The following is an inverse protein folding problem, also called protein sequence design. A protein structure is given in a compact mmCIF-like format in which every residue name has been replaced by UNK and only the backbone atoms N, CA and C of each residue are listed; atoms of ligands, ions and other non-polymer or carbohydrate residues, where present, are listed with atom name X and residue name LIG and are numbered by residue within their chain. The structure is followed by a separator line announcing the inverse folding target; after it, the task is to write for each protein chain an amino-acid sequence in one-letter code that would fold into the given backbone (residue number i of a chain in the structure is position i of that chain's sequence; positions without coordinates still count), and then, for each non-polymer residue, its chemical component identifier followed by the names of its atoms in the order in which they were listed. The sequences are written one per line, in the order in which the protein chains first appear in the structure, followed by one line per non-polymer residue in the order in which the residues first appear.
data_IF_614443502373
#
_entry.id   IF_614443502373
#
_cell.length_a   1.000
_cell.length_b   1.000
_cell.length_c   1.000
_cell.angle_alpha   90.00
_cell.angle_beta   90.00
_cell.angle_gamma   90.00
#
_symmetry.space_group_name_H-M   'P 1'
#
loop_
_entity.id
_entity.type
_entity.pdbx_description
1 polymer ?
#
# COMPACT_ATOMS: atom_id res chain seq x y z
N UNK A 1 -11.16 3.39 -9.69
CA UNK A 1 -10.94 4.47 -9.00
C UNK A 1 -9.84 5.58 -9.65
N UNK A 2 -9.92 6.46 -10.18
CA UNK A 2 -8.82 6.90 -10.49
C UNK A 2 -8.35 7.95 -9.25
N UNK A 3 -6.99 7.68 -8.82
CA UNK A 3 -5.74 8.51 -8.08
C UNK A 3 -4.99 9.48 -9.35
N UNK A 4 -4.60 10.59 -8.52
CA UNK A 4 -3.50 11.56 -8.79
C UNK A 4 -3.14 11.15 -7.36
N UNK A 5 -1.77 11.43 -7.74
CA UNK A 5 -0.81 11.27 -6.58
C UNK A 5 1.27 11.18 -7.10
N UNK A 6 1.68 12.14 -6.76
CA UNK A 6 2.58 12.35 -6.90
C UNK A 6 3.81 11.66 -5.92
N UNK A 7 4.94 10.84 -6.06
CA UNK A 7 5.89 10.45 -5.48
C UNK A 7 6.14 11.14 -4.41
N UNK A 8 6.41 10.94 -2.93
CA UNK A 8 6.61 12.12 -1.85
C UNK A 8 7.96 11.94 -1.91
N UNK A 9 8.79 12.94 -1.40
CA UNK A 9 9.88 13.54 -1.60
C UNK A 9 10.95 13.53 0.08
N UNK A 10 12.00 13.40 0.18
CA UNK A 10 12.59 13.16 1.20
C UNK A 10 12.30 14.45 2.58
N UNK A 11 11.16 15.44 1.94
CA UNK A 11 10.46 16.30 3.39
C UNK A 11 9.16 16.84 2.91
N UNK A 12 8.80 16.23 1.69
CA UNK A 12 7.26 16.38 1.23
C UNK A 12 6.09 15.27 1.23
N UNK A 13 5.10 15.01 1.91
CA UNK A 13 4.39 13.66 1.72
C UNK A 13 3.63 13.61 0.43
N UNK A 14 3.52 12.49 -0.55
CA UNK A 14 2.83 12.29 -1.72
C UNK A 14 1.61 13.36 -1.53
N UNK A 15 1.14 13.41 -2.86
CA UNK A 15 0.26 14.00 -2.91
C UNK A 15 -0.98 12.82 -3.40
N UNK A 16 -1.99 12.93 -2.56
CA UNK A 16 -3.09 11.81 -2.58
C UNK A 16 -4.62 12.57 -2.68
N UNK A 17 -5.00 11.97 -3.72
CA UNK A 17 -6.43 12.42 -4.39
C UNK A 17 -7.80 11.36 -4.12
N UNK A 18 -8.32 11.04 -3.42
CA UNK A 18 -9.33 10.21 -3.83
C UNK A 18 -10.69 10.70 -4.22
N UNK A 19 -11.28 10.86 -5.34
CA UNK A 19 -12.70 11.38 -5.45
C UNK A 19 -13.73 10.35 -4.67
N UNK A 20 -13.33 9.44 -3.73
CA UNK A 20 -14.60 9.32 -2.22
C UNK A 20 -14.22 9.50 -1.49
N UNK A 21 -12.92 9.60 -0.95
CA UNK A 21 -12.61 10.16 0.29
C UNK A 21 -11.96 11.54 0.49
N UNK A 22 -12.21 12.02 -0.65
CA UNK A 22 -11.57 13.49 -0.71
C UNK A 22 -9.71 13.74 -0.96
N UNK A 23 -9.39 14.82 -0.31
CA UNK A 23 -7.92 14.89 -0.52
C UNK A 23 -7.26 14.37 1.16
N UNK A 24 -6.64 14.13 1.60
CA UNK A 24 -6.48 13.75 2.77
C UNK A 24 -5.47 14.92 3.05
N UNK A 25 -5.75 15.40 4.48
CA UNK A 25 -4.96 16.75 4.90
C UNK A 25 -3.55 16.66 5.23
N UNK A 26 -2.81 15.65 4.92
CA UNK A 26 -1.26 15.86 5.18
C UNK A 26 -0.77 15.59 3.21
N UNK A 27 -1.37 15.72 2.45
CA UNK A 27 -0.99 15.12 1.15
C UNK A 27 -0.15 16.82 0.74
N UNK A 28 0.72 15.90 0.31
CA UNK A 28 2.06 17.21 -0.30
C UNK A 28 2.70 18.48 1.47
N UNK A 29 2.06 17.69 1.93
CA UNK A 29 2.74 18.83 3.51
C UNK A 29 3.67 18.79 3.50
N UNK A 30 4.96 19.57 3.92
CA UNK A 30 6.29 19.27 4.39
C UNK A 30 6.21 18.88 5.85
N UNK A 31 7.55 18.00 5.95
CA UNK A 31 7.30 17.50 7.17
C UNK A 31 7.35 18.27 8.75
N UNK A 32 8.14 19.73 8.47
CA UNK A 32 7.89 20.34 9.23
C UNK A 32 6.43 21.07 10.03
N UNK A 33 5.33 20.46 9.05
CA UNK A 33 4.22 21.09 8.94
C UNK A 33 3.38 19.59 9.72
N UNK A 34 3.81 18.51 10.15
CA UNK A 34 3.34 17.52 10.53
C UNK A 34 3.06 17.18 12.19
N UNK A 35 1.50 17.22 12.78
CA UNK A 35 1.40 17.03 13.68
C UNK A 35 1.19 15.82 14.03
N UNK A 36 1.03 15.19 15.59
CA UNK A 36 0.75 14.26 15.89
C UNK A 36 -0.40 13.76 15.24
N UNK A 37 -1.27 14.59 15.11
CA UNK A 37 -2.79 14.14 14.31
C UNK A 37 -2.62 13.88 12.76
N UNK A 38 -2.16 14.18 12.10
CA UNK A 38 -1.66 14.35 11.09
C UNK A 38 -0.76 13.17 10.92
N UNK A 39 0.18 12.63 11.59
CA UNK A 39 1.05 11.11 11.85
C UNK A 39 -0.02 9.81 12.09
N UNK A 40 -0.88 10.22 13.06
CA UNK A 40 -1.87 9.03 13.46
C UNK A 40 -2.55 9.16 11.95
N UNK A 41 -3.21 10.34 11.28
CA UNK A 41 -4.19 9.97 9.76
C UNK A 41 -3.24 9.53 8.97
N UNK A 42 -2.10 9.52 8.60
CA UNK A 42 -0.98 9.01 7.88
C UNK A 42 -0.56 7.46 7.92
N UNK A 43 -0.91 7.17 9.44
CA UNK A 43 -0.72 6.14 9.65
C UNK A 43 -2.01 4.74 9.23
N UNK A 44 -2.62 5.67 9.23
CA UNK A 44 -4.53 4.54 9.51
C UNK A 44 -4.22 4.89 7.75
N UNK A 45 -4.24 5.72 7.23
CA UNK A 45 -4.02 5.56 5.47
C UNK A 45 -3.13 4.83 5.23
N UNK A 46 -1.79 4.69 5.65
CA UNK A 46 -0.77 3.90 5.37
C UNK A 46 -1.14 2.57 5.37
N UNK A 47 -2.01 1.60 6.57
CA UNK A 47 -2.17 0.44 6.89
C UNK A 47 -3.35 0.40 5.87
N UNK A 48 -4.83 1.14 5.90
CA UNK A 48 -5.72 0.76 4.66
C UNK A 48 -5.29 0.48 3.31
N UNK A 49 -4.56 1.60 2.67
CA UNK A 49 -4.35 2.03 1.06
C UNK A 49 -3.23 1.14 0.79
N UNK A 50 -1.89 0.82 1.61
CA UNK A 50 -0.53 -0.17 1.07
C UNK A 50 -0.77 -1.01 0.48
N UNK A 51 -1.28 -2.38 1.50
CA UNK A 51 -2.30 -3.48 1.08
C UNK A 51 -2.79 -3.83 -0.12
N UNK A 52 -3.37 -2.46 -0.42
CA UNK A 52 -4.42 -2.59 -1.70
C UNK A 52 -4.06 -2.40 -2.79
N UNK A 53 -2.74 -1.82 -2.42
CA UNK A 53 -1.91 -1.65 -3.56
C UNK A 53 -1.24 -2.49 -3.80
N UNK A 54 -0.20 -3.26 -2.92
CA UNK A 54 0.04 -4.70 -3.06
C UNK A 54 -0.56 -5.33 -3.67
N UNK A 55 -1.77 -5.87 -3.37
CA UNK A 55 -2.53 -7.01 -4.38
C UNK A 55 -3.02 -6.07 -5.67
N UNK A 56 -3.48 -5.15 -5.85
CA UNK A 56 -3.48 -4.92 -7.04
C UNK A 56 -2.14 -4.76 -7.99
N UNK A 57 -0.78 -4.27 -7.64
CA UNK A 57 0.59 -4.76 -8.63
C UNK A 57 0.45 -5.92 -8.45
N UNK A 58 0.08 -7.33 -7.39
CA UNK A 58 0.41 -8.83 -8.01
C UNK A 58 -0.60 -9.21 -9.22
N UNK A 59 -2.26 -8.88 -9.08
CA UNK A 59 -3.24 -9.14 -9.75
C UNK A 59 -2.66 -8.92 -11.53
N UNK A 60 -1.81 -6.95 -11.27
CA UNK A 60 -2.03 -6.24 -12.32
C UNK A 60 -0.36 -6.93 -13.11
N UNK A 61 0.56 -7.47 -12.17
CA UNK A 61 1.34 -7.82 -12.27
C UNK A 61 2.94 -6.76 -12.72
N UNK A 62 2.23 -5.31 -12.02
CA UNK A 62 3.47 -4.62 -12.14
C UNK A 62 3.99 -4.34 -10.76
N UNK A 63 4.31 -5.41 -10.40
CA UNK A 63 5.17 -4.97 -8.79
C UNK A 63 6.35 -4.65 -9.02
N UNK A 64 6.34 -3.11 -7.25
CA UNK A 64 7.38 -2.46 -7.27
C UNK A 64 7.57 -1.05 -7.96
N UNK A 65 6.33 -0.57 -8.71
CA UNK A 65 6.24 0.53 -8.83
C UNK A 65 5.83 1.27 -7.47
N UNK A 66 4.80 0.79 -7.11
CA UNK A 66 4.08 1.76 -5.62
C UNK A 66 4.98 1.29 -4.35
N UNK A 67 6.46 0.69 -4.65
CA UNK A 67 6.87 0.94 -3.37
C UNK A 67 7.79 2.01 -3.03
N UNK A 68 7.80 3.03 -3.67
CA UNK A 68 8.70 4.12 -2.80
C UNK A 68 7.45 5.47 -3.00
N UNK A 69 6.22 4.41 -3.09
CA UNK A 69 5.28 5.69 -2.56
C UNK A 69 5.67 6.87 -1.77
N UNK A 70 6.08 6.57 -0.35
CA UNK A 70 6.83 7.58 0.47
C UNK A 70 8.47 7.70 0.03
N UNK A 71 8.94 8.47 0.67
CA UNK A 71 10.34 8.68 0.58
C UNK A 71 10.84 7.94 1.99
N UNK A 72 12.23 7.13 1.60
CA UNK A 72 13.20 6.84 2.63
C UNK A 72 13.65 7.09 3.62
N UNK A 73 13.27 8.80 3.77
CA UNK A 73 13.87 9.94 4.41
C UNK A 73 12.66 11.10 4.94
N UNK A 74 11.39 10.48 4.44
CA UNK A 74 10.82 11.92 4.98
C UNK A 74 10.28 11.08 6.30
N UNK A 75 10.20 12.14 7.43
CA UNK A 75 9.37 12.05 8.81
C UNK A 75 10.87 10.92 9.04
N UNK A 76 12.15 11.06 9.29
CA UNK A 76 12.82 9.58 9.27
C UNK A 76 12.55 8.42 8.73
N UNK A 77 11.72 8.37 7.77
CA UNK A 77 11.69 7.14 7.13
C UNK A 77 10.45 5.97 7.71
N UNK A 78 9.88 6.09 8.91
CA UNK A 78 8.88 5.34 9.55
C UNK A 78 7.66 5.77 8.21
N UNK A 79 7.48 6.57 7.88
CA UNK A 79 5.72 6.09 6.66
C UNK A 79 6.02 5.42 5.09
N UNK A 80 7.90 5.45 5.06
CA UNK A 80 8.37 3.96 4.03
C UNK A 80 8.12 2.70 4.70
N UNK A 81 8.82 2.81 5.57
CA UNK A 81 9.07 1.66 6.36
C UNK A 81 7.52 0.92 6.85
N UNK A 82 6.93 1.56 7.52
CA UNK A 82 5.11 1.15 7.09
C UNK A 82 4.73 0.76 6.38
N UNK A 83 4.93 1.61 5.02
CA UNK A 83 4.32 1.79 3.94
C UNK A 83 4.66 -0.04 3.38
N UNK A 84 5.95 -0.28 3.20
CA UNK A 84 6.70 -1.71 2.99
C UNK A 84 6.04 -3.22 3.26
N UNK A 85 6.07 -2.67 4.66
CA UNK A 85 5.17 -3.66 5.43
C UNK A 85 3.75 -4.12 5.06
N UNK A 86 2.89 -3.24 4.88
CA UNK A 86 1.63 -3.12 4.80
C UNK A 86 1.18 -3.89 3.47
N UNK A 87 2.16 -3.15 2.28
CA UNK A 87 2.31 -3.72 1.21
C UNK A 87 2.52 -5.55 0.71
N UNK A 88 3.89 -5.80 1.59
CA UNK A 88 4.57 -7.05 1.56
C UNK A 88 3.17 -8.03 2.47
N UNK A 89 2.57 -7.64 3.05
CA UNK A 89 0.78 -7.86 3.17
C UNK A 89 0.23 -8.13 2.25
N UNK A 90 0.19 -7.38 1.78
CA UNK A 90 -1.23 -7.05 0.28
C UNK A 90 -0.58 -8.17 -0.96
N UNK A 91 0.78 -8.21 -1.01
CA UNK A 91 1.12 -9.02 -1.70
C UNK A 91 1.38 -10.93 -1.39
N UNK A 92 1.11 -11.18 -0.44
CA UNK A 92 0.86 -12.73 0.22
C UNK A 92 -0.19 -12.85 0.36
N UNK A 93 -1.59 -12.13 0.89
CA UNK A 93 -2.54 -11.84 1.63
C UNK A 93 -4.04 -13.50 0.36
N UNK A 94 -3.25 -13.28 -1.34
CA UNK A 94 -3.67 -14.59 -1.78
C UNK A 94 -3.36 -15.41 -1.99
N UNK A 95 -1.72 -15.75 -1.28
CA UNK A 95 -0.96 -17.07 -1.53
C UNK A 95 -1.72 -17.79 -0.96
N UNK A 96 -2.64 -17.22 0.45
CA UNK A 96 -3.12 -18.43 1.41
C UNK A 96 -4.54 -18.99 0.25
N UNK A 97 -5.09 -18.69 -0.36
CA UNK A 97 -6.19 -18.83 -0.73
C UNK A 97 -5.96 -19.45 -2.20
N UNK A 98 -4.58 -19.86 -2.89
CA UNK A 98 -4.86 -20.47 -4.15
C UNK A 98 -4.10 -21.83 -3.36
N UNK A 99 -4.39 -22.14 -2.58
CA UNK A 99 -4.45 -23.77 -1.91
C UNK A 99 -5.06 -24.18 -3.39
N UNK A 100 -4.66 -25.35 -4.16
CA UNK A 100 -6.17 -25.88 -4.62
C UNK A 100 -7.15 -27.06 -3.88
N UNK A 101 -7.99 -26.85 -4.09
CA UNK A 101 -9.18 -27.95 -3.40
C UNK A 101 -8.42 -28.99 -3.29
N UNK A 102 -8.57 -29.77 -2.42
CA UNK A 102 -8.55 -31.28 -2.13
C UNK A 102 -8.56 -32.15 -3.48
N UNK A 103 -10.12 -31.57 -4.07
CA UNK A 103 -10.68 -32.65 -5.34
C UNK A 103 -9.87 -32.17 -6.44
N UNK A 104 -8.83 -31.26 -6.58
CA UNK A 104 -8.22 -31.31 -7.81
C UNK A 104 -7.02 -32.08 -7.77
N UNK A 105 -6.60 -32.57 -6.34
CA UNK A 105 -5.56 -33.10 -6.59
C UNK A 105 -5.06 -34.86 -6.28
N UNK A 106 -6.63 -35.51 -6.93
CA UNK A 106 -6.74 -36.73 -7.04
C UNK A 106 -7.10 -36.76 -8.89
N UNK A 107 -6.06 -37.47 -9.66
CA UNK A 107 -6.54 -38.15 -10.85
C UNK A 107 -7.12 -39.23 -10.64
N UNK A 108 -8.35 -39.57 -10.55
CA UNK A 108 -9.23 -40.41 -10.96
C UNK A 108 -8.79 -41.96 -10.42
N UNK A 109 -9.22 -41.94 -9.18
CA UNK A 109 -9.18 -43.49 -8.66
C UNK A 109 -10.18 -44.41 -9.46
N UNK A 110 -10.20 -45.52 -10.11
CA UNK A 110 -11.33 -46.91 -10.91
C UNK A 110 -11.77 -47.49 -9.95
N UNK A 111 -12.82 -47.77 -9.59
CA UNK A 111 -13.58 -48.88 -9.39
C UNK A 111 -14.51 -48.97 -9.99
#
# INVERSE_FOLDING_TARGET
MGYIGTFGTATTAPEHHCNTFGTPSWSGKHEDDFTSVLEQELREFIKREAKRYGNNDRVQNIVGENQNFFNEHFLSGWPHALWLEYYQLGMEERASLDMPSFDEVWPSMPI
#
